data_IF_710930369288
#
_entry.id   IF_710930369288
#
_cell.length_a   1.000
_cell.length_b   1.000
_cell.length_c   1.000
_cell.angle_alpha   90.00
_cell.angle_beta   90.00
_cell.angle_gamma   90.00
#
_symmetry.space_group_name_H-M   'P 1'
#
loop_
_entity.id
_entity.type
_entity.pdbx_description
1 polymer ?
#
# COMPACT_ATOMS: atom_id res chain seq x y z
N UNK A 1 4.05 15.19 -19.39
CA UNK A 1 3.66 15.27 -17.81
C UNK A 1 2.49 16.60 -18.57
N UNK A 2 2.11 16.95 -19.13
CA UNK A 2 1.28 18.16 -19.60
C UNK A 2 -0.27 17.76 -19.98
N UNK A 3 -0.62 16.35 -20.21
CA UNK A 3 -1.71 15.66 -20.40
C UNK A 3 -2.89 15.25 -19.71
N UNK A 4 -2.81 15.27 -18.05
CA UNK A 4 -3.78 14.65 -16.82
C UNK A 4 -4.17 15.72 -16.06
N UNK A 5 -4.14 17.48 -16.56
CA UNK A 5 -4.81 18.11 -16.30
C UNK A 5 -5.88 19.00 -16.54
N UNK A 6 -6.69 18.29 -17.73
CA UNK A 6 -7.76 18.46 -18.18
C UNK A 6 -9.14 17.51 -17.90
N UNK A 7 -9.28 17.42 -16.46
CA UNK A 7 -10.45 16.94 -15.85
C UNK A 7 -11.16 18.28 -14.79
N UNK A 8 -12.21 19.04 -14.95
CA UNK A 8 -13.22 19.63 -14.82
C UNK A 8 -12.51 20.16 -13.40
N UNK A 9 -11.96 21.01 -13.11
CA UNK A 9 -11.72 21.93 -11.97
C UNK A 9 -13.20 22.83 -11.78
N UNK A 10 -13.59 22.54 -10.88
CA UNK A 10 -14.94 23.44 -10.82
C UNK A 10 -14.77 24.65 -10.88
N UNK A 11 -15.40 25.38 -11.86
CA UNK A 11 -15.29 27.14 -12.26
C UNK A 11 -15.10 27.66 -11.11
N UNK A 12 -16.07 27.48 -9.75
CA UNK A 12 -15.96 28.05 -8.72
C UNK A 12 -14.42 28.07 -7.71
N UNK A 13 -13.79 27.65 -8.07
CA UNK A 13 -12.14 27.07 -7.58
C UNK A 13 -11.22 28.03 -7.88
N UNK A 14 -11.03 28.20 -8.96
CA UNK A 14 -10.52 28.94 -9.78
C UNK A 14 -10.84 30.72 -9.61
N UNK A 15 -11.96 31.05 -9.02
CA UNK A 15 -11.78 32.61 -9.29
C UNK A 15 -12.34 33.24 -7.26
N UNK A 16 -11.63 32.01 -6.68
CA UNK A 16 -11.08 31.97 -5.18
C UNK A 16 -9.95 31.89 -5.07
N UNK A 17 -8.97 31.80 -5.77
CA UNK A 17 -7.43 32.35 -5.36
C UNK A 17 -6.79 33.59 -6.19
N UNK A 18 -6.11 34.03 -4.69
CA UNK A 18 -5.65 35.11 -5.13
C UNK A 18 -4.62 35.72 -5.89
N UNK A 19 -4.78 36.51 -6.83
CA UNK A 19 -3.71 36.15 -8.20
C UNK A 19 -2.37 36.15 -7.56
N UNK A 20 -2.02 34.84 -8.50
CA UNK A 20 -0.34 34.65 -8.05
C UNK A 20 0.23 35.90 -8.80
N UNK A 21 1.47 36.57 -8.07
CA UNK A 21 2.23 37.44 -9.12
C UNK A 21 3.30 36.66 -10.10
N UNK A 22 2.89 37.11 -11.54
CA UNK A 22 3.27 36.44 -12.61
C UNK A 22 4.70 37.04 -12.54
N UNK A 23 5.98 36.05 -11.65
CA UNK A 23 7.74 36.18 -11.63
C UNK A 23 7.37 35.63 -13.31
N UNK A 24 8.12 36.45 -14.32
CA UNK A 24 9.05 36.44 -15.38
C UNK A 24 10.13 35.91 -15.22
N UNK A 25 11.21 34.67 -15.89
CA UNK A 25 12.36 35.06 -16.06
C UNK A 25 12.53 35.44 -17.09
N UNK A 26 14.26 36.52 -17.20
CA UNK A 26 14.28 37.07 -18.32
C UNK A 26 16.11 36.01 -18.99
N UNK A 27 16.12 36.32 -20.07
CA UNK A 27 17.16 35.31 -20.70
C UNK A 27 18.04 35.08 -20.22
N UNK A 28 18.54 35.87 -18.72
CA UNK A 28 19.57 35.54 -17.93
C UNK A 28 19.56 34.76 -17.30
N UNK A 29 18.52 34.07 -16.84
CA UNK A 29 17.86 33.38 -15.25
C UNK A 29 17.86 34.17 -14.11
N UNK A 30 17.88 35.49 -14.07
CA UNK A 30 17.61 36.57 -13.22
C UNK A 30 16.55 36.90 -13.11
N UNK A 31 15.45 36.78 -11.56
CA UNK A 31 14.27 36.98 -11.41
C UNK A 31 14.09 38.05 -10.85
N UNK A 32 13.25 39.04 -11.95
CA UNK A 32 13.18 40.39 -11.65
C UNK A 32 11.97 40.68 -11.25
N UNK A 33 11.90 40.88 -10.03
CA UNK A 33 10.23 40.81 -9.31
C UNK A 33 10.15 42.49 -9.42
N UNK A 34 9.40 43.03 -10.16
CA UNK A 34 9.46 44.87 -10.53
C UNK A 34 8.92 45.77 -9.69
N UNK A 35 8.01 45.06 -8.52
CA UNK A 35 7.35 45.88 -7.91
C UNK A 35 7.53 46.20 -6.60
N UNK A 36 7.63 46.84 -5.75
CA UNK A 36 8.30 47.52 -4.82
C UNK A 36 7.83 46.67 -3.50
N UNK A 37 8.58 46.22 -2.71
CA UNK A 37 8.45 45.07 -1.04
C UNK A 37 6.87 45.72 -0.90
N UNK A 38 6.05 45.50 -0.82
CA UNK A 38 4.45 45.68 -0.11
C UNK A 38 4.92 45.97 1.56
N UNK A 39 4.31 47.66 1.54
CA UNK A 39 4.78 48.27 2.96
C UNK A 39 4.54 47.29 4.04
N UNK A 40 4.82 47.49 5.21
CA UNK A 40 4.33 46.90 6.52
C UNK A 40 3.45 46.33 6.40
N UNK A 41 2.34 47.79 6.37
CA UNK A 41 0.99 47.45 6.74
C UNK A 41 0.17 46.92 5.82
N UNK A 42 0.92 46.93 4.41
CA UNK A 42 0.03 45.56 3.52
C UNK A 42 0.42 44.07 3.75
N UNK A 43 1.78 44.09 4.29
CA UNK A 43 1.80 42.66 5.08
C UNK A 43 1.35 42.18 6.11
N UNK A 44 0.84 42.99 7.00
CA UNK A 44 0.32 42.75 8.07
C UNK A 44 -1.36 42.19 8.07
N UNK A 45 -1.83 43.40 6.63
CA UNK A 45 -3.05 42.43 5.68
C UNK A 45 -3.09 41.75 5.20
N UNK A 46 -2.21 41.43 4.74
CA UNK A 46 -2.15 40.37 3.71
C UNK A 46 -1.38 38.84 5.21
N UNK A 47 -1.06 38.63 5.70
CA UNK A 47 -1.10 38.11 7.12
C UNK A 47 -2.61 38.08 7.67
N UNK A 48 -3.01 39.13 8.05
CA UNK A 48 -4.53 38.87 8.53
C UNK A 48 -5.54 38.18 7.44
N UNK A 49 -5.81 38.60 6.03
CA UNK A 49 -6.36 37.85 5.35
C UNK A 49 -6.10 36.29 5.21
N UNK A 50 -4.89 36.13 5.27
CA UNK A 50 -4.31 34.61 5.01
C UNK A 50 -4.82 33.84 6.55
N UNK A 51 -4.81 34.61 7.47
CA UNK A 51 -4.75 33.95 8.80
C UNK A 51 -6.19 33.83 8.56
N UNK A 52 -7.25 34.57 8.36
CA UNK A 52 -8.77 34.72 8.06
C UNK A 52 -9.01 33.48 7.37
N UNK A 53 -8.35 33.69 6.02
CA UNK A 53 -8.63 32.26 5.18
C UNK A 53 -8.39 30.82 5.65
N UNK A 54 -7.24 30.70 6.80
CA UNK A 54 -6.86 29.64 7.24
C UNK A 54 -8.11 29.43 8.46
N UNK A 55 -8.50 30.38 9.24
CA UNK A 55 -9.45 30.29 10.40
C UNK A 55 -10.95 30.07 9.70
N UNK A 56 -11.01 30.48 8.57
CA UNK A 56 -12.17 30.42 7.82
C UNK A 56 -12.71 28.79 7.15
N UNK A 57 -11.29 27.79 6.76
CA UNK A 57 -10.88 27.14 6.67
C UNK A 57 -10.77 26.11 7.67
N UNK A 58 -10.33 26.15 9.19
CA UNK A 58 -10.32 24.96 9.85
C UNK A 58 -11.55 24.79 10.61
N UNK A 59 -13.31 25.25 10.41
CA UNK A 59 -14.04 25.14 10.48
C UNK A 59 -14.64 23.26 9.86
N UNK A 60 -13.60 22.14 10.00
CA UNK A 60 -13.62 21.08 9.86
C UNK A 60 -15.23 20.66 10.70
N UNK A 61 -16.33 21.32 10.41
CA UNK A 61 -16.93 20.75 11.36
C UNK A 61 -17.54 19.44 11.92
N UNK A 62 -17.15 19.05 12.80
CA UNK A 62 -17.77 17.76 13.64
C UNK A 62 -19.04 17.22 13.31
N UNK A 63 -19.96 18.36 12.93
CA UNK A 63 -21.31 17.95 11.99
C UNK A 63 -21.00 16.95 10.40
N UNK A 64 -20.02 17.51 9.76
CA UNK A 64 -19.71 16.84 8.46
C UNK A 64 -18.91 15.65 8.69
N UNK A 65 -18.13 15.63 9.72
CA UNK A 65 -17.36 14.13 9.97
C UNK A 65 -18.93 13.08 10.43
N UNK A 66 -19.90 13.45 11.50
CA UNK A 66 -21.29 12.99 11.92
C UNK A 66 -21.71 12.19 10.31
N UNK A 67 -22.36 13.15 9.23
CA UNK A 67 -22.63 12.94 8.44
C UNK A 67 -22.43 12.14 7.73
N UNK A 68 -20.75 12.66 7.55
CA UNK A 68 -20.04 11.45 6.30
C UNK A 68 -19.91 9.99 7.21
N UNK A 69 -19.85 10.14 8.19
CA UNK A 69 -19.78 8.36 9.13
C UNK A 69 -21.37 7.75 8.67
N UNK A 70 -22.35 8.73 8.70
CA UNK A 70 -23.51 8.11 8.49
C UNK A 70 -24.03 7.76 7.34
N UNK A 71 -23.41 8.32 6.52
CA UNK A 71 -23.55 8.07 4.94
C UNK A 71 -22.91 6.90 4.83
N UNK A 72 -21.43 6.39 5.54
CA UNK A 72 -20.75 5.69 5.11
C UNK A 72 -21.23 4.67 5.61
N UNK A 73 -22.23 4.59 6.75
CA UNK A 73 -22.88 3.15 7.55
C UNK A 73 -23.77 2.85 6.27
N UNK A 74 -24.69 3.87 5.73
CA UNK A 74 -25.66 3.64 5.23
C UNK A 74 -25.45 3.32 3.79
N UNK A 75 -24.41 3.41 2.83
CA UNK A 75 -23.76 2.99 2.05
C UNK A 75 -23.18 2.00 2.07
N UNK A 76 -22.82 1.10 3.42
CA UNK A 76 -22.44 -0.06 3.70
C UNK A 76 -23.57 -1.12 3.49
N UNK A 77 -25.21 -0.31 4.54
CA UNK A 77 -26.12 -1.04 4.55
C UNK A 77 -26.58 -1.19 2.85
N UNK A 78 -26.71 -0.30 2.37
CA UNK A 78 -27.41 -0.47 1.02
C UNK A 78 -26.49 -1.22 -0.08
N UNK A 79 -25.37 -2.16 0.32
CA UNK A 79 -24.70 -3.10 -0.18
C UNK A 79 -24.54 -2.51 -1.92
N UNK A 80 -24.26 -1.27 -2.32
CA UNK A 80 -24.09 -0.59 -3.29
C UNK A 80 -23.41 -1.79 -4.32
N UNK A 81 -23.63 -1.94 -5.46
CA UNK A 81 -23.26 -3.19 -6.58
C UNK A 81 -21.46 -2.34 -6.72
N UNK A 82 -21.35 -0.76 -7.15
CA UNK A 82 -20.18 -0.41 -7.34
C UNK A 82 -19.38 -0.51 -5.97
N UNK A 83 -19.39 -0.70 -4.43
CA UNK A 83 -18.85 -1.05 -3.50
C UNK A 83 -18.24 -1.79 -3.34
N UNK A 84 -18.98 -3.02 -3.47
CA UNK A 84 -19.05 -4.24 -3.43
C UNK A 84 -18.30 -4.64 -4.25
N UNK A 85 -18.13 -4.18 -6.04
CA UNK A 85 -17.23 -4.35 -6.59
C UNK A 85 -15.83 -4.11 -6.43
N UNK A 86 -15.69 -2.91 -6.22
CA UNK A 86 -14.38 -2.41 -5.58
C UNK A 86 -14.04 -3.01 -4.52
N UNK A 87 -14.67 -3.47 -3.58
CA UNK A 87 -14.00 -4.37 -2.46
C UNK A 87 -13.63 -6.08 -2.53
N UNK A 88 -14.26 -6.47 -3.75
CA UNK A 88 -14.04 -7.63 -4.08
C UNK A 88 -13.02 -8.01 -4.77
N UNK A 89 -12.60 -6.80 -5.65
CA UNK A 89 -11.64 -6.23 -6.49
C UNK A 89 -10.14 -6.25 -5.47
N UNK A 90 -10.32 -5.48 -4.41
CA UNK A 90 -9.15 -5.10 -3.45
C UNK A 90 -9.13 -6.50 -2.92
N UNK A 91 -9.79 -7.52 -2.37
CA UNK A 91 -9.74 -8.68 -1.91
C UNK A 91 -9.08 -9.46 -2.78
N UNK A 92 -9.24 -9.65 -4.08
CA UNK A 92 -8.88 -10.36 -4.96
C UNK A 92 -7.45 -10.15 -5.21
N UNK A 93 -7.01 -8.76 -5.49
CA UNK A 93 -5.53 -8.21 -5.90
C UNK A 93 -5.16 -8.95 -4.55
N UNK A 94 -5.05 -8.48 -3.15
CA UNK A 94 -4.39 -8.31 -2.02
C UNK A 94 -4.36 -9.96 -1.82
N UNK A 95 -4.84 -10.90 -1.63
CA UNK A 95 -5.21 -12.24 -1.49
C UNK A 95 -4.25 -13.08 -2.38
N UNK A 96 -4.61 -12.85 -3.81
CA UNK A 96 -3.68 -13.85 -4.71
C UNK A 96 -2.49 -12.98 -4.75
N UNK A 97 -2.03 -11.96 -4.35
CA UNK A 97 -0.52 -11.57 -4.04
C UNK A 97 -0.26 -12.33 -3.07
N UNK A 98 -0.54 -12.31 -1.47
CA UNK A 98 -0.02 -13.12 -0.59
C UNK A 98 -0.08 -14.25 -0.81
N UNK A 99 -0.97 -15.04 -1.42
CA UNK A 99 -0.29 -16.65 -1.89
C UNK A 99 0.47 -16.79 -2.86
N UNK A 100 0.88 -15.71 -3.86
CA UNK A 100 2.13 -15.87 -4.72
C UNK A 100 2.90 -15.79 -3.51
N UNK A 101 3.25 -14.71 -2.81
CA UNK A 101 4.35 -13.94 -2.12
C UNK A 101 4.40 -15.34 -1.14
N UNK A 102 3.56 -15.68 -0.45
CA UNK A 102 3.70 -16.41 0.66
C UNK A 102 4.20 -17.86 -0.24
N UNK A 103 3.64 -18.52 -0.96
CA UNK A 103 4.29 -19.33 -1.70
C UNK A 103 5.92 -19.58 -1.84
N UNK A 104 6.31 -18.55 -2.44
CA UNK A 104 7.23 -17.91 -2.29
C UNK A 104 8.41 -17.71 -1.14
N UNK A 105 8.12 -16.59 -0.56
CA UNK A 105 8.60 -16.40 0.88
C UNK A 105 8.91 -16.77 1.90
N UNK A 106 7.91 -17.97 1.84
CA UNK A 106 7.92 -18.86 2.73
C UNK A 106 8.83 -20.45 2.83
N UNK A 107 9.29 -20.79 1.70
CA UNK A 107 10.25 -21.67 1.86
C UNK A 107 11.73 -21.14 1.32
N UNK A 108 11.68 -20.02 1.04
CA UNK A 108 13.12 -18.87 0.45
C UNK A 108 13.54 -18.62 2.06
N UNK A 109 13.15 -17.80 3.30
CA UNK A 109 13.08 -17.77 4.02
C UNK A 109 13.16 -19.26 5.40
N UNK A 110 12.61 -20.35 5.07
CA UNK A 110 12.62 -21.51 5.84
C UNK A 110 14.44 -21.80 5.43
N UNK A 111 14.91 -21.66 3.74
CA UNK A 111 16.04 -22.40 3.30
C UNK A 111 17.25 -21.26 3.91
N UNK A 112 16.67 -19.94 3.97
CA UNK A 112 18.37 -18.89 4.48
C UNK A 112 18.01 -19.45 5.95
N UNK A 113 17.33 -20.07 6.61
CA UNK A 113 17.20 -20.38 8.16
C UNK A 113 18.31 -21.14 8.26
N UNK A 114 18.16 -22.73 7.51
CA UNK A 114 18.70 -23.97 7.84
C UNK A 114 20.13 -23.82 7.08
N UNK A 115 20.29 -23.00 5.38
CA UNK A 115 21.74 -23.07 5.31
C UNK A 115 22.62 -22.25 5.20
N UNK A 116 23.81 -22.85 5.55
CA UNK A 116 24.82 -21.86 5.70
C UNK A 116 26.15 -21.90 4.58
N UNK A 117 25.94 -20.55 3.94
CA UNK A 117 26.56 -20.05 2.88
C UNK A 117 27.61 -18.93 2.99
N UNK A 118 28.59 -18.99 1.89
CA UNK A 118 29.25 -17.91 2.19
C UNK A 118 29.02 -16.06 2.49
N UNK A 119 27.70 -15.75 1.55
CA UNK A 119 26.86 -15.19 1.16
C UNK A 119 25.86 -14.40 2.14
N UNK A 120 25.86 -16.02 2.83
CA UNK A 120 24.28 -15.82 3.55
C UNK A 120 24.28 -14.29 4.71
N UNK A 121 24.79 -13.98 4.96
CA UNK A 121 24.88 -11.79 5.36
C UNK A 121 24.21 -11.09 4.54
N UNK A 122 25.05 -10.91 3.50
CA UNK A 122 24.67 -10.17 2.22
C UNK A 122 23.16 -10.59 2.08
N UNK A 123 22.81 -12.14 1.78
CA UNK A 123 21.42 -11.88 1.31
C UNK A 123 20.19 -11.66 2.41
N UNK A 124 20.95 -11.90 3.69
CA UNK A 124 19.57 -11.24 4.78
C UNK A 124 19.82 -9.93 5.08
N UNK A 125 21.05 -9.30 4.94
CA UNK A 125 20.40 -7.90 5.14
C UNK A 125 20.20 -7.54 3.78
N UNK A 126 19.90 -7.60 2.43
CA UNK A 126 19.47 -7.74 1.64
C UNK A 126 17.57 -7.29 1.22
N UNK A 127 17.58 -8.52 2.02
CA UNK A 127 15.84 -8.95 2.04
C UNK A 127 15.63 -7.98 3.38
N UNK A 128 16.11 -7.47 4.62
CA UNK A 128 15.94 -6.42 5.72
C UNK A 128 16.05 -5.26 4.51
N UNK A 129 16.93 -4.66 3.96
CA UNK A 129 16.94 -3.20 3.13
C UNK A 129 15.57 -3.41 2.38
N UNK A 130 15.23 -4.35 1.60
CA UNK A 130 14.13 -4.27 0.91
C UNK A 130 13.06 -4.20 1.79
N UNK A 131 13.07 -4.93 2.93
CA UNK A 131 11.23 -4.27 3.30
C UNK A 131 11.35 -2.49 3.84
N UNK A 132 12.61 -2.12 3.90
CA UNK A 132 11.98 -0.63 3.19
C UNK A 132 12.15 0.22 2.43
N UNK A 133 12.34 -0.43 1.43
CA UNK A 133 11.71 -0.13 0.19
C UNK A 133 10.65 1.21 0.04
N UNK A 134 10.70 1.83 -0.67
CA UNK A 134 9.38 3.00 -0.68
C UNK A 134 8.60 2.06 -1.73
N UNK A 135 7.54 1.84 -1.80
CA UNK A 135 6.42 1.28 -2.37
C UNK A 135 6.28 2.03 -4.08
N UNK A 136 6.47 3.34 -4.25
CA UNK A 136 6.31 4.66 -5.05
C UNK A 136 7.62 3.50 -5.74
N UNK A 137 8.55 3.52 -5.35
CA UNK A 137 9.68 3.26 -6.25
C UNK A 137 9.54 2.36 -7.23
N UNK A 138 8.88 0.71 -6.19
CA UNK A 138 8.82 -0.53 -6.80
C UNK A 138 7.72 -0.10 -7.53
N UNK A 139 6.87 0.50 -7.75
CA UNK A 139 5.58 0.90 -8.45
C UNK A 139 6.19 1.31 -9.85
N UNK A 140 7.10 2.10 -9.82
CA UNK A 140 7.93 2.66 -10.86
C UNK A 140 8.25 2.19 -11.83
N UNK A 141 9.20 1.15 -11.02
CA UNK A 141 10.39 -0.07 -11.28
C UNK A 141 9.09 -0.35 -12.55
N UNK A 142 8.01 -1.35 -11.75
CA UNK A 142 7.53 -2.19 -12.22
C UNK A 142 6.64 -1.32 -13.35
N UNK A 143 6.50 -0.44 -13.29
CA UNK A 143 5.74 0.29 -14.38
C UNK A 143 6.36 0.61 -15.59
N UNK A 144 8.07 0.89 -15.50
CA UNK A 144 8.95 0.65 -16.40
C UNK A 144 8.95 -0.37 -17.61
N UNK A 145 9.35 -1.35 -16.75
CA UNK A 145 9.41 -2.62 -16.85
C UNK A 145 8.00 -3.47 -17.95
N UNK A 146 7.32 -3.13 -17.69
CA UNK A 146 6.16 -3.22 -18.44
C UNK A 146 5.42 -2.40 -19.04
N UNK A 147 5.79 -0.73 -18.95
CA UNK A 147 5.82 0.27 -20.08
C UNK A 147 5.59 -0.39 -21.42
N UNK A 148 5.31 -0.19 -22.68
CA UNK A 148 5.28 -0.59 -24.29
C UNK A 148 6.83 -0.33 -24.69
N UNK A 149 7.31 0.60 -24.06
CA UNK A 149 9.30 1.18 -24.00
C UNK A 149 10.16 0.13 -23.30
N UNK A 150 9.15 -0.73 -22.69
CA UNK A 150 10.18 -1.76 -21.40
C UNK A 150 10.19 -3.04 -21.64
N UNK A 151 11.42 -3.64 -21.34
CA UNK A 151 11.56 -4.78 -21.36
C UNK A 151 10.49 -6.56 -21.83
N UNK A 152 9.36 -5.86 -20.71
CA UNK A 152 7.90 -6.62 -20.83
C UNK A 152 6.83 -6.28 -21.08
N UNK A 153 7.28 -5.00 -22.09
CA UNK A 153 5.90 -4.36 -22.83
C UNK A 153 5.34 -5.26 -23.57
N UNK A 154 5.62 -6.15 -24.02
CA UNK A 154 5.22 -7.19 -25.40
C UNK A 154 4.27 -7.82 -24.59
N UNK A 155 3.96 -7.99 -23.38
CA UNK A 155 2.81 -8.66 -22.41
C UNK A 155 1.56 -7.77 -22.65
N UNK A 156 1.70 -6.48 -22.79
CA UNK A 156 0.51 -5.72 -22.32
C UNK A 156 0.09 -5.81 -21.02
N UNK A 157 0.35 -5.88 -19.98
CA UNK A 157 -0.21 -6.13 -18.67
C UNK A 157 -0.13 -4.72 -17.50
N UNK A 158 0.53 -3.81 -18.19
CA UNK A 158 0.19 -2.56 -17.63
C UNK A 158 -1.36 -1.80 -17.29
N UNK A 159 -1.66 -1.41 -16.67
CA UNK A 159 -3.51 -1.12 -16.22
C UNK A 159 -4.05 -2.05 -16.09
N UNK A 160 -3.60 -3.47 -15.70
CA UNK A 160 -4.41 -4.46 -15.43
C UNK A 160 -4.29 -5.03 -13.78
N UNK A 161 -5.19 -5.73 -13.77
CA UNK A 161 -5.05 -6.12 -12.01
C UNK A 161 -3.78 -7.55 -11.58
N UNK A 162 -3.44 -7.84 -12.60
CA UNK A 162 -2.30 -8.65 -12.97
C UNK A 162 -1.11 -7.71 -12.61
N UNK A 163 -1.09 -6.63 -13.36
CA UNK A 163 0.14 -5.80 -12.96
C UNK A 163 0.11 -5.43 -11.54
N UNK A 164 -0.93 -5.20 -11.04
CA UNK A 164 -1.12 -4.55 -9.42
C UNK A 164 -0.92 -6.04 -8.42
N UNK A 165 -1.17 -7.22 -8.83
CA UNK A 165 -0.93 -8.17 -8.11
C UNK A 165 0.59 -8.08 -8.38
N UNK A 166 1.87 -8.21 -9.24
CA UNK A 166 3.28 -8.39 -9.73
C UNK A 166 3.95 -7.37 -8.72
N UNK A 167 3.77 -5.96 -8.34
CA UNK A 167 3.95 -5.16 -8.00
C UNK A 167 3.77 -5.34 -6.13
N UNK A 168 2.57 -5.63 -5.74
CA UNK A 168 2.32 -6.15 -4.55
C UNK A 168 3.19 -7.55 -4.33
N UNK A 169 3.24 -8.31 -4.83
CA UNK A 169 4.33 -9.55 -4.70
C UNK A 169 5.85 -9.37 -4.48
N UNK A 170 6.13 -8.53 -5.40
CA UNK A 170 7.64 -7.63 -5.03
C UNK A 170 7.44 -7.14 -3.70
N UNK A 171 6.70 -6.39 -3.40
CA UNK A 171 6.69 -5.49 -2.04
C UNK A 171 6.48 -6.04 -0.94
N UNK A 172 5.85 -7.40 -0.67
CA UNK A 172 5.35 -7.94 0.51
C UNK A 172 6.46 -9.58 0.40
N UNK A 173 6.82 -10.42 -0.67
CA UNK A 173 7.78 -10.51 -0.22
C UNK A 173 8.78 -10.84 0.37
N UNK A 174 9.86 -9.70 -0.10
CA UNK A 174 11.01 -9.56 0.79
C UNK A 174 10.75 -9.38 2.81
N UNK A 175 9.10 -8.73 2.45
CA UNK A 175 8.33 -8.53 4.12
C UNK A 175 8.40 -9.95 4.88
N UNK A 176 7.35 -10.94 3.99
CA UNK A 176 7.35 -12.47 4.55
C UNK A 176 8.64 -13.44 5.06
N UNK A 177 9.64 -12.99 3.57
CA UNK A 177 10.71 -14.00 4.12
C UNK A 177 11.67 -13.49 5.17
N UNK A 178 11.66 -12.15 5.20
CA UNK A 178 12.50 -11.68 6.30
C UNK A 178 11.67 -12.55 7.81
N UNK A 179 10.36 -11.75 7.98
CA UNK A 179 9.85 -12.45 9.11
C UNK A 179 9.72 -14.45 9.49
N UNK A 180 9.38 -15.06 8.65
CA UNK A 180 9.52 -16.26 8.34
C UNK A 180 11.18 -16.80 8.65
N UNK A 181 12.20 -15.81 7.95
CA UNK A 181 13.96 -15.88 8.17
C UNK A 181 13.93 -16.31 9.88
N UNK A 182 13.27 -14.89 10.69
CA UNK A 182 13.68 -14.92 11.74
C UNK A 182 13.14 -15.92 12.38
N UNK A 183 11.68 -16.60 12.64
CA UNK A 183 11.01 -17.43 13.06
C UNK A 183 11.48 -18.62 12.56
N UNK A 184 12.39 -19.07 11.53
CA UNK A 184 12.56 -20.38 11.63
C UNK A 184 14.03 -20.50 11.56
N UNK A 185 14.66 -19.31 12.08
CA UNK A 185 16.17 -19.68 13.04
C UNK A 185 16.35 -20.33 14.05
N UNK A 186 14.93 -19.72 15.18
CA UNK A 186 14.85 -19.69 16.56
C UNK A 186 14.32 -21.68 16.79
N UNK A 187 13.27 -21.94 15.46
CA UNK A 187 13.04 -23.15 15.33
C UNK A 187 14.25 -24.19 15.14
N UNK A 188 15.07 -23.46 14.37
CA UNK A 188 16.17 -24.48 13.60
C UNK A 188 17.23 -24.90 14.86
N UNK A 189 17.05 -23.50 16.05
CA UNK A 189 18.25 -23.87 16.65
C UNK A 189 17.96 -24.84 17.39
N UNK A 190 16.34 -25.63 17.62
CA UNK A 190 15.98 -26.11 18.73
C UNK A 190 16.00 -27.71 17.95
N UNK A 191 15.43 -27.90 17.00
CA UNK A 191 15.03 -28.68 15.86
C UNK A 191 16.29 -29.48 15.61
N UNK A 192 17.44 -28.39 15.41
CA UNK A 192 19.26 -29.18 14.75
C UNK A 192 19.46 -30.53 15.00
N UNK A 193 19.94 -31.07 15.89
CA UNK A 193 20.03 -31.99 16.22
C UNK A 193 19.64 -32.94 16.37
N UNK A 194 18.17 -33.27 16.55
CA UNK A 194 17.35 -34.21 16.45
C UNK A 194 16.83 -34.27 14.83
N UNK A 195 16.73 -33.80 13.74
CA UNK A 195 16.94 -33.27 12.83
C UNK A 195 18.13 -34.20 11.52
N UNK A 196 19.58 -34.01 12.31
CA UNK A 196 20.06 -34.19 12.04
C UNK A 196 20.72 -35.70 12.23
N UNK A 197 20.40 -36.52 13.76
CA UNK A 197 20.75 -37.25 14.36
C UNK A 197 19.66 -38.63 13.49
N UNK A 198 18.30 -38.09 12.87
CA UNK A 198 17.72 -38.81 12.05
C UNK A 198 18.19 -38.62 10.48
N UNK A 199 19.11 -38.37 10.62
CA UNK A 199 19.66 -38.33 8.62
C UNK A 199 18.90 -37.48 7.55
N UNK A 200 17.62 -36.75 7.95
CA UNK A 200 16.89 -36.28 7.03
C UNK A 200 17.37 -35.53 6.08
N UNK A 201 16.99 -35.36 4.30
CA UNK A 201 17.02 -34.62 3.75
C UNK A 201 16.54 -32.72 3.47
N UNK A 202 17.10 -32.26 2.86
CA UNK A 202 16.94 -30.89 3.27
C UNK A 202 15.56 -30.73 3.01
N UNK A 203 14.94 -30.97 1.95
CA UNK A 203 13.25 -30.88 1.55
C UNK A 203 12.31 -31.48 2.95
N UNK A 204 12.91 -32.54 3.57
CA UNK A 204 12.31 -32.65 4.70
C UNK A 204 12.46 -31.76 5.84
N UNK A 205 13.73 -31.31 5.89
CA UNK A 205 13.44 -30.42 7.24
C UNK A 205 12.92 -29.14 6.81
N UNK A 206 12.98 -28.77 5.68
CA UNK A 206 12.21 -27.46 5.51
C UNK A 206 10.43 -27.80 5.58
N UNK A 207 10.16 -29.34 5.07
CA UNK A 207 8.80 -29.27 5.28
C UNK A 207 8.41 -29.14 6.74
N UNK A 208 9.28 -29.87 7.48
CA UNK A 208 9.35 -30.58 9.09
C UNK A 208 9.14 -28.69 9.73
N UNK A 209 10.00 -27.83 9.37
CA UNK A 209 9.98 -26.87 10.03
C UNK A 209 9.07 -25.90 9.65
N UNK A 210 8.40 -25.97 8.29
CA UNK A 210 7.17 -24.98 7.97
C UNK A 210 6.14 -25.68 8.14
N UNK A 211 5.97 -27.07 8.44
CA UNK A 211 4.88 -27.75 9.41
C UNK A 211 5.04 -27.30 10.93
N UNK A 212 5.67 -27.41 11.82
CA UNK A 212 5.76 -27.18 13.21
C UNK A 212 5.67 -25.25 13.42
N UNK A 213 6.28 -25.03 12.00
CA UNK A 213 6.53 -23.56 12.66
C UNK A 213 5.01 -22.80 11.97
N UNK A 214 4.03 -23.61 11.12
CA UNK A 214 2.96 -23.06 10.99
C UNK A 214 2.00 -21.80 11.35
N UNK A 215 1.94 -21.79 12.55
CA UNK A 215 1.29 -21.08 13.69
C UNK A 215 2.11 -19.32 13.03
N UNK A 216 3.32 -19.40 13.22
CA UNK A 216 4.34 -18.22 13.45
C UNK A 216 4.36 -17.70 11.92
N UNK A 217 4.23 -18.80 10.94
CA UNK A 217 4.25 -18.22 9.51
C UNK A 217 2.90 -17.66 9.36
N UNK A 218 1.82 -18.42 9.67
CA UNK A 218 0.44 -17.73 9.71
C UNK A 218 0.65 -16.13 10.07
N UNK A 219 1.55 -15.55 11.09
CA UNK A 219 1.57 -14.43 11.37
C UNK A 219 2.42 -13.28 10.75
N UNK A 220 3.54 -13.96 9.95
CA UNK A 220 3.69 -13.57 8.83
C UNK A 220 3.56 -13.53 7.68
N UNK A 221 2.32 -14.38 7.30
CA UNK A 221 1.03 -14.22 6.10
C UNK A 221 0.43 -12.98 5.95
N UNK A 222 0.05 -12.66 7.89
CA UNK A 222 -1.06 -11.65 8.29
C UNK A 222 -0.43 -10.41 8.37
N UNK A 223 1.09 -10.04 8.66
CA UNK A 223 2.02 -8.84 8.38
C UNK A 223 2.03 -8.59 7.16
N UNK A 224 2.30 -9.54 5.92
CA UNK A 224 1.93 -9.28 4.31
C UNK A 224 0.80 -8.84 4.27
N UNK A 225 0.04 -9.21 4.19
CA UNK A 225 -1.78 -8.90 3.60
C UNK A 225 -1.86 -7.62 4.56
N UNK A 226 -1.94 -7.08 5.64
CA UNK A 226 -1.78 -5.82 6.10
C UNK A 226 -0.78 -5.07 5.26
N UNK A 227 0.18 -5.60 4.78
CA UNK A 227 1.19 -4.33 4.26
C UNK A 227 0.36 -4.15 2.78
N UNK A 228 -0.18 -5.04 2.14
CA UNK A 228 -0.89 -5.43 0.59
C UNK A 228 -1.74 -4.50 1.04
N UNK A 229 -3.26 -4.77 1.17
CA UNK A 229 -4.28 -4.31 1.52
C UNK A 229 -4.36 -2.42 1.78
N UNK A 230 -3.34 -2.16 2.47
CA UNK A 230 -3.25 -0.73 2.74
C UNK A 230 -2.07 0.05 1.85
N UNK A 231 -1.44 -0.72 0.55
CA UNK A 231 -0.60 -0.14 -0.27
C UNK A 231 -1.76 0.83 -1.35
N UNK A 232 -1.22 1.88 -1.78
CA UNK A 232 -1.68 3.18 -2.53
C UNK A 232 -0.91 3.42 -3.48
N UNK A 233 0.27 3.65 -3.09
CA UNK A 233 1.18 4.34 -4.39
C UNK A 233 1.54 3.27 -5.26
N UNK A 234 1.81 2.30 -5.20
CA UNK A 234 2.86 1.39 -5.99
C UNK A 234 1.34 0.66 -7.23
N UNK A 235 0.48 0.48 -6.57
CA UNK A 235 -0.76 0.18 -6.94
C UNK A 235 -1.61 0.89 -8.03
N UNK A 236 -1.75 3.05 -7.49
CA UNK A 236 -1.86 3.77 -8.16
C UNK A 236 -0.67 4.03 -9.29
N UNK A 237 0.13 3.76 -9.61
CA UNK A 237 1.47 3.87 -10.09
C UNK A 237 1.11 2.58 -11.64
N UNK A 238 0.79 1.53 -10.96
CA UNK A 238 0.45 0.52 -12.03
C UNK A 238 -0.53 -0.45 -12.31
N UNK A 239 -1.30 0.51 -11.28
CA UNK A 239 -3.27 0.22 -11.63
C UNK A 239 -3.63 1.31 -12.74
N UNK A 240 -3.14 2.62 -12.42
CA UNK A 240 -3.98 3.58 -12.83
C UNK A 240 -5.07 3.86 -12.76
N UNK A 241 -5.76 3.67 -11.59
CA UNK A 241 -7.02 3.85 -10.95
C UNK A 241 -7.91 3.71 -12.16
N UNK A 242 -8.24 2.90 -13.02
CA UNK A 242 -9.49 2.85 -14.03
C UNK A 242 -10.16 2.37 -13.25
N UNK A 243 -11.73 3.01 -13.80
CA UNK A 243 -12.67 2.34 -12.62
C UNK A 243 -13.47 1.83 -13.98
N UNK A 244 -13.96 0.28 -12.56
CA UNK A 244 -14.26 -0.98 -12.80
C UNK A 244 -13.68 -2.04 -13.87
N UNK A 245 -12.08 -1.40 -13.62
CA UNK A 245 -10.47 -3.14 -13.88
C UNK A 245 -9.67 -2.74 -12.72
N UNK A 246 -9.60 -2.00 -12.34
CA UNK A 246 -8.05 -1.68 -11.77
C UNK A 246 -8.54 -1.09 -10.18
N UNK A 247 -9.60 0.39 -10.38
CA UNK A 247 -9.78 0.52 -8.86
C UNK A 247 -9.87 -0.27 -7.80
N UNK A 248 -9.10 0.11 -6.19
CA UNK A 248 -9.75 -0.94 -5.32
C UNK A 248 -9.72 0.56 -4.05
N UNK A 249 -10.04 -0.28 -3.21
CA UNK A 249 -10.28 0.49 -2.17
C UNK A 249 -9.45 1.84 -1.45
N UNK A 250 -8.56 1.79 -1.43
CA UNK A 250 -7.18 2.29 -1.44
C UNK A 250 -7.21 2.93 -2.39
N UNK A 251 -7.76 3.14 -3.83
CA UNK A 251 -6.79 3.87 -4.89
C UNK A 251 -8.11 4.69 -4.86
N UNK A 252 -9.48 4.09 -4.55
CA UNK A 252 -10.76 4.86 -4.17
C UNK A 252 -10.66 6.43 -3.48
N UNK A 253 -10.44 5.83 -2.26
CA UNK A 253 -10.09 6.15 -0.79
C UNK A 253 -9.07 7.63 -1.27
N UNK A 254 -7.95 7.39 -1.93
CA UNK A 254 -7.11 8.73 -2.71
C UNK A 254 -7.69 9.72 -3.85
N UNK A 255 -8.70 8.99 -4.34
CA UNK A 255 -8.94 9.78 -5.88
C UNK A 255 -10.69 10.90 -5.09
N UNK A 256 -11.36 10.11 -3.90
CA UNK A 256 -12.69 10.87 -3.46
C UNK A 256 -11.58 12.26 -2.17
N UNK A 257 -10.78 11.74 -1.94
CA UNK A 257 -10.08 12.53 -0.69
C UNK A 257 -9.36 13.92 -2.14
N UNK A 258 -9.03 13.45 -3.14
CA UNK A 258 -7.92 14.48 -3.99
C UNK A 258 -9.39 15.34 -4.56
N UNK A 259 -10.82 14.83 -4.66
CA UNK A 259 -11.71 15.55 -5.32
C UNK A 259 -12.43 16.55 -4.20
N UNK A 260 -11.94 16.31 -2.66
CA UNK A 260 -12.71 16.69 -1.59
C UNK A 260 -13.77 16.50 -0.65
N UNK A 261 -14.23 15.03 -1.47
CA UNK A 261 -15.48 14.40 -1.19
C UNK A 261 -14.90 13.68 0.21
N UNK A 262 -14.14 14.26 1.61
CA UNK A 262 -14.04 13.23 2.33
C UNK A 262 -15.66 12.73 3.29
N UNK A 263 -16.45 12.53 3.41
CA UNK A 263 -17.86 11.99 3.20
C UNK A 263 -17.13 10.56 2.76
N UNK A 264 -17.30 10.45 1.44
CA UNK A 264 -17.16 9.42 0.92
C UNK A 264 -15.85 8.50 1.05
N UNK A 265 -14.87 9.07 0.70
CA UNK A 265 -13.56 8.65 1.53
C UNK A 265 -13.55 8.06 2.89
N UNK A 266 -13.78 8.68 3.87
CA UNK A 266 -14.30 8.26 5.12
C UNK A 266 -15.09 6.75 5.00
N UNK A 267 -16.30 7.14 4.54
CA UNK A 267 -16.72 5.68 4.46
C UNK A 267 -15.88 4.79 3.65
N UNK A 268 -15.43 4.61 2.54
CA UNK A 268 -14.60 3.86 2.19
C UNK A 268 -13.60 3.15 2.83
N UNK A 269 -12.46 4.49 3.83
CA UNK A 269 -11.91 4.15 5.03
C UNK A 269 -12.44 3.12 6.34
N UNK A 270 -13.46 3.11 6.21
CA UNK A 270 -14.54 2.53 7.67
C UNK A 270 -14.33 0.81 6.55
N UNK A 271 -15.10 0.90 5.58
CA UNK A 271 -15.08 -0.60 5.05
C UNK A 271 -13.39 -1.19 4.39
N UNK A 272 -12.52 -0.44 4.83
CA UNK A 272 -11.37 -0.99 4.02
C UNK A 272 -10.65 -1.72 5.80
N UNK A 273 -10.89 -0.83 6.75
CA UNK A 273 -10.60 -1.06 8.00
C UNK A 273 -11.54 -2.42 8.67
N UNK A 274 -13.01 -2.64 8.32
CA UNK A 274 -13.88 -3.58 8.97
C UNK A 274 -13.31 -4.45 7.82
N UNK A 275 -12.66 -4.70 6.69
CA UNK A 275 -12.17 -6.07 6.06
C UNK A 275 -11.15 -5.97 6.02
N UNK A 276 -9.80 -5.05 6.72
CA UNK A 276 -8.97 -5.81 7.46
C UNK A 276 -8.76 -6.49 8.64
N UNK A 277 -9.69 -5.83 9.66
CA UNK A 277 -9.71 -6.22 10.69
C UNK A 277 -10.43 -8.15 10.39
N UNK A 278 -11.98 -7.69 10.12
CA UNK A 278 -12.50 -9.43 9.47
C UNK A 278 -11.11 -10.70 8.63
N UNK A 279 -10.20 -10.25 8.15
CA UNK A 279 -9.56 -11.15 7.26
C UNK A 279 -8.44 -11.39 8.03
N UNK A 280 -7.88 -10.65 9.10
CA UNK A 280 -7.14 -10.73 10.21
C UNK A 280 -7.85 -11.49 11.61
N UNK A 281 -8.79 -11.26 11.91
CA UNK A 281 -9.71 -11.70 13.02
C UNK A 281 -10.10 -13.58 12.16
N UNK A 282 -10.82 -13.85 10.71
CA UNK A 282 -10.49 -14.96 10.50
C UNK A 282 -9.36 -15.75 10.93
N UNK A 283 -8.08 -15.34 10.34
CA UNK A 283 -6.53 -15.93 10.09
C UNK A 283 -6.77 -16.44 11.50
N UNK A 284 -6.68 -15.24 12.49
CA UNK A 284 -6.07 -15.70 13.79
C UNK A 284 -7.13 -16.79 14.45
N UNK A 285 -8.67 -16.69 14.07
CA UNK A 285 -9.46 -17.71 14.75
C UNK A 285 -8.93 -19.44 14.34
N UNK A 286 -8.73 -19.05 12.59
CA UNK A 286 -8.04 -20.51 12.36
C UNK A 286 -6.63 -21.07 12.84
N UNK A 287 -6.05 -19.80 13.64
CA UNK A 287 -4.99 -20.69 13.92
C UNK A 287 -4.95 -20.88 15.65
N UNK A 288 -6.49 -20.29 16.06
CA UNK A 288 -6.58 -21.26 17.79
C UNK A 288 -7.34 -22.29 17.60
N UNK A 289 -8.02 -22.69 16.44
CA UNK A 289 -8.54 -23.88 17.09
C UNK A 289 -7.72 -25.12 16.44
N UNK A 290 -6.61 -24.87 16.20
CA UNK A 290 -5.59 -25.73 16.05
C UNK A 290 -4.59 -26.16 17.54
N UNK A 291 -5.06 -25.26 18.50
CA UNK A 291 -4.15 -25.44 19.73
C UNK A 291 -5.07 -26.74 20.54
N UNK A 292 -6.75 -26.43 20.82
CA UNK A 292 -7.69 -27.22 21.02
C UNK A 292 -7.31 -28.96 21.22
N UNK A 293 -7.05 -29.26 19.64
CA UNK A 293 -7.30 -30.26 18.93
C UNK A 293 -5.74 -31.02 19.22
N UNK A 294 -5.21 -31.02 20.17
CA UNK A 294 -3.76 -31.17 20.81
C UNK A 294 -3.83 -31.86 21.88
N UNK A 295 -4.70 -32.49 22.67
CA UNK A 295 -4.45 -33.61 23.81
C UNK A 295 -5.09 -34.82 24.11
#
# INVERSE_FOLDING_TARGET
MQLIVQGNVNSNFAAKLPPIPHCGYDTAGFKLCGDPMPSARDRHHAAARFMRWCNDRDGFDMSEILAGMTEAVLLVWSLDADLIDITLRSLKVSLSALVIASAVALPLGTWLAIRRFRHRRFVIATLNAFMGLPPVVVGLIVYLLLSRTGPFGILDLLFTPTAMIIAQVIIITPLIASITHQAMRELWSEYHDLLISLNTTHGQRIATLIWDGRRTLMTAALAGFGRAIGEVGAIMIVGGNIDHVTRVLTTAIALETGKGDFALALGLGVVLIALSLCVNLTIHSLSRTEREGRW
#
